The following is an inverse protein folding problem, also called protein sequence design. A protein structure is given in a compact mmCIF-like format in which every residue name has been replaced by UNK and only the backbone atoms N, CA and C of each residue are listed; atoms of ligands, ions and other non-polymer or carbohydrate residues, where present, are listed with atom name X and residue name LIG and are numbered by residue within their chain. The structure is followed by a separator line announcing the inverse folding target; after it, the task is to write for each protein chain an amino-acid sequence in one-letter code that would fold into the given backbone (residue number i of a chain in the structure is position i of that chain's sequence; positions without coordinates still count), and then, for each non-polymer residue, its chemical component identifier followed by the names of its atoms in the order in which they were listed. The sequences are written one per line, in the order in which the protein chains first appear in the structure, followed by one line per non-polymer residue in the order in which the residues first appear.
data_IF_799608180920
#
_entry.id   IF_799608180920
#
_cell.length_a   1.000
_cell.length_b   1.000
_cell.length_c   1.000
_cell.angle_alpha   90.00
_cell.angle_beta   90.00
_cell.angle_gamma   90.00
#
_symmetry.space_group_name_H-M   'P 1'
#
loop_
_entity.id
_entity.type
_entity.pdbx_description
1 polymer ?
#
# COMPACT_ATOMS: atom_id res chain seq x y z
N UNK A 1 -16.96 3.29 -0.71
CA UNK A 1 -17.20 2.32 -1.64
C UNK A 1 -16.02 2.19 -3.08
N UNK A 2 -14.96 1.72 -2.76
CA UNK A 2 -13.58 2.31 -3.35
C UNK A 2 -13.70 1.55 -4.59
N UNK A 3 -13.32 2.10 -6.05
CA UNK A 3 -13.17 1.23 -7.22
C UNK A 3 -11.72 0.60 -6.96
N UNK A 4 -12.28 -0.69 -7.82
CA UNK A 4 -10.73 -1.08 -8.24
C UNK A 4 -10.65 -0.61 -9.55
N UNK A 5 -8.93 0.19 -9.86
CA UNK A 5 -8.57 0.33 -10.94
C UNK A 5 -7.91 -0.69 -12.02
N UNK A 6 -8.51 -1.38 -12.95
CA UNK A 6 -7.72 -2.46 -13.77
C UNK A 6 -6.29 -2.26 -13.75
N UNK A 7 -5.57 -3.21 -13.44
CA UNK A 7 -3.76 -2.66 -13.45
C UNK A 7 -3.84 -2.60 -15.45
N UNK A 8 -4.63 -3.66 -16.01
CA UNK A 8 -3.91 -2.97 -17.36
C UNK A 8 -4.81 -1.93 -17.59
N UNK A 9 -5.16 -0.74 -17.09
CA UNK A 9 -5.45 0.78 -17.42
C UNK A 9 -4.48 1.34 -16.85
N UNK A 10 -3.57 1.08 -16.11
CA UNK A 10 -2.09 1.83 -15.59
C UNK A 10 -1.01 1.01 -16.20
N UNK A 11 -1.35 0.97 -17.72
CA UNK A 11 0.17 0.43 -18.47
C UNK A 11 1.53 1.34 -17.74
N UNK A 12 2.15 0.91 -17.31
CA UNK A 12 3.77 1.32 -16.60
C UNK A 12 3.92 1.98 -15.22
N UNK A 13 2.60 0.92 -14.80
CA UNK A 13 2.92 1.48 -12.91
C UNK A 13 4.10 1.50 -12.30
N UNK A 14 5.19 2.09 -13.13
CA UNK A 14 6.72 1.75 -12.51
C UNK A 14 7.28 2.10 -10.94
N UNK A 15 8.53 1.64 -10.79
CA UNK A 15 8.98 2.80 -9.54
C UNK A 15 8.67 4.30 -9.62
N UNK A 16 8.71 5.29 -10.68
CA UNK A 16 8.57 6.44 -10.88
C UNK A 16 7.06 6.45 -10.39
N UNK A 17 5.97 6.18 -11.16
CA UNK A 17 4.33 6.12 -10.94
C UNK A 17 3.85 6.04 -9.82
N UNK A 18 4.60 4.90 -9.12
CA UNK A 18 4.20 4.57 -7.69
C UNK A 18 4.92 5.71 -6.96
N UNK A 19 6.00 6.44 -7.02
CA UNK A 19 6.62 7.15 -5.93
C UNK A 19 5.18 8.60 -6.49
N UNK A 20 5.33 8.77 -7.56
CA UNK A 20 4.45 9.91 -8.09
C UNK A 20 2.70 9.68 -7.50
N UNK A 21 2.22 8.60 -7.44
CA UNK A 21 1.32 8.36 -6.48
C UNK A 21 1.31 8.45 -5.15
N UNK A 22 1.95 7.94 -4.36
CA UNK A 22 2.76 8.24 -3.07
C UNK A 22 2.24 9.36 -2.90
N UNK A 23 3.43 10.33 -3.49
CA UNK A 23 3.30 11.69 -3.21
C UNK A 23 2.08 12.59 -3.62
N UNK A 24 1.41 12.39 -4.73
CA UNK A 24 0.04 12.68 -4.64
C UNK A 24 -0.80 12.94 -3.22
N UNK A 25 -0.62 11.78 -2.67
CA UNK A 25 -1.62 12.05 -1.66
C UNK A 25 -1.31 12.06 -0.57
N UNK A 26 0.29 12.73 -0.36
CA UNK A 26 0.80 13.34 0.83
C UNK A 26 -0.15 14.75 1.26
N UNK A 27 -0.35 15.20 0.59
CA UNK A 27 -1.14 16.48 1.66
C UNK A 27 -2.74 16.23 2.05
N UNK A 28 -3.22 15.23 1.62
CA UNK A 28 -4.50 14.62 2.30
C UNK A 28 -4.48 13.62 3.69
N UNK A 29 -3.09 12.49 3.64
CA UNK A 29 -2.60 11.51 4.44
C UNK A 29 -2.91 12.57 5.87
N UNK A 30 -3.60 11.49 6.71
CA UNK A 30 -3.76 11.90 8.17
C UNK A 30 -2.69 10.55 8.85
N UNK A 31 -3.06 9.59 8.08
CA UNK A 31 -2.79 8.45 8.84
C UNK A 31 -2.57 7.07 7.54
N UNK A 32 -1.28 6.01 7.77
CA UNK A 32 -0.86 5.06 7.11
C UNK A 32 -1.18 3.83 7.75
N UNK A 33 -2.15 2.98 7.08
CA UNK A 33 -1.88 1.73 7.75
C UNK A 33 -1.16 1.02 6.70
N UNK A 34 0.08 0.11 7.45
CA UNK A 34 0.54 -1.22 6.97
C UNK A 34 0.00 -2.51 7.25
N UNK A 35 -0.86 -3.84 6.80
CA UNK A 35 -1.22 -4.85 7.27
C UNK A 35 -0.27 -5.86 6.46
N UNK A 36 0.97 -6.52 7.40
CA UNK A 36 1.74 -7.07 7.16
C UNK A 36 0.52 -8.39 6.92
N UNK A 37 0.56 -9.38 6.22
CA UNK A 37 0.29 -10.71 5.67
C UNK A 37 1.08 -11.55 6.83
N UNK A 38 2.37 -11.70 6.29
CA UNK A 38 3.30 -12.61 6.87
C UNK A 38 3.88 -12.26 8.40
N UNK A 39 3.05 -11.36 8.62
CA UNK A 39 3.69 -10.89 9.91
C UNK A 39 4.74 -10.07 9.81
N UNK A 40 4.77 -8.83 11.41
CA UNK A 40 5.96 -7.73 11.40
C UNK A 40 7.05 -8.07 12.06
N UNK A 41 7.52 -8.68 12.64
CA UNK A 41 8.31 -8.94 13.70
C UNK A 41 9.93 -8.69 13.07
N UNK A 42 10.01 -9.91 12.07
CA UNK A 42 11.10 -9.94 11.33
C UNK A 42 11.53 -9.19 10.18
N UNK A 43 9.95 -7.90 9.75
CA UNK A 43 10.56 -7.56 8.19
C UNK A 43 10.89 -6.21 8.60
N UNK A 44 12.05 -6.08 7.21
CA UNK A 44 12.47 -4.86 7.45
C UNK A 44 11.94 -3.90 7.44
N UNK A 45 10.83 -3.55 6.92
CA UNK A 45 10.29 -2.29 6.97
C UNK A 45 9.50 -1.93 8.59
N UNK A 46 9.12 -2.56 9.54
CA UNK A 46 9.02 -2.79 11.03
C UNK A 46 10.02 -2.27 12.03
N UNK A 47 11.32 -2.74 11.91
CA UNK A 47 12.56 -2.22 12.21
C UNK A 47 12.85 -0.80 11.58
N UNK A 48 12.67 -0.53 10.22
CA UNK A 48 13.05 0.49 9.73
C UNK A 48 12.13 1.98 10.82
N UNK A 49 10.84 1.52 10.94
CA UNK A 49 9.52 1.90 11.33
C UNK A 49 9.86 2.21 12.83
N UNK A 50 10.52 1.64 13.42
CA UNK A 50 10.54 1.19 15.30
C UNK A 50 10.02 2.41 16.04
N UNK A 51 10.63 3.59 15.29
CA UNK A 51 11.13 4.54 16.30
C UNK A 51 9.51 5.37 16.31
N UNK A 52 8.40 5.31 14.85
CA UNK A 52 7.79 6.37 14.59
C UNK A 52 6.09 5.25 15.95
N UNK A 53 6.61 4.32 16.83
CA UNK A 53 5.09 3.52 17.56
C UNK A 53 3.74 3.63 16.70
N UNK A 54 3.87 2.48 16.37
CA UNK A 54 2.03 2.28 15.72
C UNK A 54 1.62 2.29 16.61
N UNK A 55 0.18 2.54 16.35
CA UNK A 55 -1.05 1.23 17.04
C UNK A 55 -1.13 0.49 16.28
N UNK A 56 -0.54 -0.85 17.17
CA UNK A 56 -0.36 -2.19 16.51
C UNK A 56 -1.71 -2.81 16.95
N UNK A 57 -2.05 -3.84 15.61
CA UNK A 57 -3.29 -4.98 15.99
C UNK A 57 -3.18 -5.96 15.05
N UNK A 58 -3.35 -7.50 16.27
CA UNK A 58 -3.66 -8.19 15.45
C UNK A 58 -4.77 -8.55 15.31
N UNK A 59 -4.66 -9.20 13.27
CA UNK A 59 -6.47 -9.46 12.55
C UNK A 59 -6.47 -8.25 12.39
N UNK A 60 -6.91 -8.53 11.11
CA UNK A 60 -8.16 -7.09 9.93
C UNK A 60 -9.34 -8.11 9.91
N UNK A 61 -10.34 -7.54 9.82
CA UNK A 61 -11.75 -7.81 9.12
C UNK A 61 -11.68 -7.75 7.77
N UNK A 62 -13.30 -8.01 7.33
CA UNK A 62 -13.03 -7.71 6.09
C UNK A 62 -12.60 -6.46 5.48
N UNK A 63 -12.07 -5.54 4.63
CA UNK A 63 -11.43 -4.66 3.82
C UNK A 63 -10.99 -4.20 2.49
N UNK A 64 -11.60 -3.53 1.56
CA UNK A 64 -11.28 -3.18 -0.03
C UNK A 64 -10.22 -4.04 -0.18
N UNK A 65 -10.21 -4.83 -1.06
CA UNK A 65 -9.42 -6.33 -1.52
C UNK A 65 -9.17 -7.22 -0.90
N UNK A 66 -10.18 -7.59 0.32
CA UNK A 66 -9.74 -8.98 1.23
C UNK A 66 -11.89 -8.78 1.58
N UNK A 67 -12.14 -9.69 0.84
CA UNK A 67 -13.75 -9.94 1.17
C UNK A 67 -13.89 -10.97 2.91
N UNK A 68 -12.28 -11.56 2.79
CA UNK A 68 -12.20 -12.35 4.04
C UNK A 68 -11.61 -11.60 5.54
N UNK A 69 -11.74 -11.71 6.45
CA UNK A 69 -11.30 -11.72 7.41
C UNK A 69 -9.26 -12.13 7.31
N UNK A 70 -8.46 -11.56 7.58
CA UNK A 70 -7.05 -12.01 8.38
C UNK A 70 -6.96 -12.53 9.31
N UNK A 71 -7.09 -13.29 10.36
CA UNK A 71 -6.91 -13.14 11.76
C UNK A 71 -5.40 -13.13 12.04
N UNK A 72 -4.64 -13.52 11.37
CA UNK A 72 -3.05 -13.71 11.62
C UNK A 72 -2.42 -12.47 10.95
N UNK A 73 -3.10 -11.53 10.53
CA UNK A 73 -2.65 -10.47 9.83
C UNK A 73 -2.29 -9.22 10.40
N UNK A 74 -0.93 -8.72 11.10
CA UNK A 74 -0.78 -7.39 11.81
C UNK A 74 -0.65 -6.25 10.78
N UNK A 75 -1.63 -5.10 11.14
CA UNK A 75 -1.90 -3.88 11.25
C UNK A 75 -0.81 -2.83 12.19
N UNK A 76 -0.10 -2.30 11.52
CA UNK A 76 0.33 -0.96 11.92
C UNK A 76 -0.39 0.36 11.62
N UNK A 77 -0.98 0.69 12.24
CA UNK A 77 -1.59 2.77 11.80
C UNK A 77 -0.66 3.54 12.57
N UNK A 78 -0.21 4.43 11.74
CA UNK A 78 1.09 5.23 12.13
C UNK A 78 -0.03 6.45 11.51
N UNK A 79 0.54 7.87 12.49
CA UNK A 79 0.27 9.29 11.94
C UNK A 79 0.84 9.45 10.76
N UNK A 80 0.91 9.99 9.77
CA UNK A 80 1.24 10.21 8.68
C UNK A 80 2.87 10.93 8.88
N UNK A 81 3.74 10.16 8.89
CA UNK A 81 5.27 10.97 8.92
C UNK A 81 6.19 10.41 6.82
N UNK A 82 6.97 11.58 6.56
CA UNK A 82 7.74 11.29 5.49
C UNK A 82 8.30 10.21 5.50
N UNK A 83 8.75 9.36 6.74
CA UNK A 83 9.81 8.40 6.77
C UNK A 83 9.15 7.15 6.54
N UNK A 84 7.94 7.12 6.30
CA UNK A 84 7.26 6.24 5.77
C UNK A 84 6.84 5.94 4.54
N UNK A 85 6.88 6.82 3.64
CA UNK A 85 7.15 6.93 2.53
C UNK A 85 8.67 6.28 1.98
N UNK A 86 9.76 7.36 2.76
CA UNK A 86 11.24 6.80 2.35
C UNK A 86 11.22 5.14 2.48
N UNK A 87 10.64 4.77 3.44
CA UNK A 87 11.21 3.00 3.73
C UNK A 87 10.59 2.54 2.90
N UNK A 88 9.49 2.72 2.58
CA UNK A 88 8.44 2.23 1.01
C UNK A 88 9.58 2.12 -0.23
N UNK A 89 9.98 3.26 -0.33
CA UNK A 89 10.77 3.43 -1.39
C UNK A 89 12.72 3.02 -1.56
N UNK A 90 12.25 3.13 -0.10
CA UNK A 90 14.15 2.05 0.04
C UNK A 90 13.83 0.47 -0.14
N UNK A 91 12.21 -0.04 0.23
CA UNK A 91 12.28 -1.42 -0.38
C UNK A 91 11.75 -1.53 -1.25
N UNK A 92 12.10 -0.44 -1.97
CA UNK A 92 11.84 -0.82 -3.83
C UNK A 92 10.36 -0.60 -4.35
N UNK A 93 10.00 0.16 -3.36
CA UNK A 93 8.64 0.53 -3.96
C UNK A 93 7.43 -0.46 -3.46
N UNK A 94 6.46 -0.58 -3.92
CA UNK A 94 5.26 -1.37 -3.02
C UNK A 94 5.45 -2.88 -3.99
N UNK A 95 5.23 -2.69 -5.22
CA UNK A 95 5.62 -3.87 -6.60
C UNK A 95 5.78 -3.38 -8.02
N UNK A 96 7.24 -3.86 -8.23
CA UNK A 96 7.05 -3.95 -9.83
C UNK A 96 6.27 -4.15 -10.93
N UNK A 97 5.63 -3.79 -11.96
CA UNK A 97 5.19 -4.46 -12.99
C UNK A 97 5.84 -4.45 -14.18
N UNK A 98 6.58 -5.79 -14.01
CA UNK A 98 7.31 -6.01 -15.56
C UNK A 98 6.32 -6.88 -17.04
N UNK A 99 6.07 -6.17 -17.82
CA UNK A 99 5.99 -6.38 -19.16
C UNK A 99 6.91 -7.41 -19.87
N UNK A 100 6.54 -8.58 -19.79
CA UNK A 100 7.01 -9.57 -20.25
C UNK A 100 6.72 -9.97 -22.29
N UNK A 101 7.04 -10.57 -22.82
CA UNK A 101 6.35 -11.10 -24.15
C UNK A 101 5.33 -12.36 -24.28
N UNK A 102 5.10 -12.86 -22.56
CA UNK A 102 4.41 -13.58 -21.97
C UNK A 102 3.12 -13.41 -21.59
N UNK A 103 3.25 -11.74 -21.61
CA UNK A 103 1.98 -11.27 -21.01
C UNK A 103 2.77 -10.33 -19.23
N UNK A 104 2.15 -9.78 -18.44
CA UNK A 104 2.82 -9.21 -18.02
C UNK A 104 2.69 -9.27 -16.45
N UNK A 105 3.48 -9.77 -15.71
CA UNK A 105 3.90 -9.84 -14.37
C UNK A 105 4.22 -8.63 -13.21
N UNK A 106 3.72 -8.85 -12.12
CA UNK A 106 3.70 -8.42 -11.11
C UNK A 106 4.89 -9.33 -10.72
N UNK A 107 6.38 -8.39 -9.62
CA UNK A 107 7.59 -8.82 -9.47
C UNK A 107 7.64 -7.56 -7.47
N UNK A 108 7.63 -9.10 -7.23
CA UNK A 108 7.43 -8.38 -5.53
C UNK A 108 8.73 -7.82 -5.30
N UNK A 109 8.59 -6.56 -4.56
CA UNK A 109 9.80 -5.40 -3.68
C UNK A 109 10.24 -6.16 -2.96
N UNK A 110 11.25 -5.63 -2.25
CA UNK A 110 11.71 -6.32 -1.11
C UNK A 110 10.31 -5.97 0.35
N UNK A 111 9.59 -4.95 -0.05
CA UNK A 111 8.42 -4.31 0.74
C UNK A 111 7.79 -6.16 1.08
N UNK A 112 7.85 -7.15 0.73
CA UNK A 112 7.17 -8.25 0.11
C UNK A 112 5.28 -8.41 0.44
N UNK A 113 4.90 -8.96 1.21
CA UNK A 113 3.10 -8.92 0.92
C UNK A 113 2.59 -8.32 2.06
N UNK A 114 3.26 -6.84 1.87
CA UNK A 114 2.47 -5.54 2.74
C UNK A 114 1.77 -4.85 2.43
N UNK A 115 0.37 -4.59 2.55
CA UNK A 115 -0.51 -3.77 1.81
C UNK A 115 -0.34 -2.73 2.40
N UNK A 116 -0.63 -1.24 1.86
CA UNK A 116 -0.02 0.22 2.31
C UNK A 116 -2.00 0.78 1.84
N UNK A 117 -2.32 1.22 2.83
CA UNK A 117 -3.10 1.92 2.90
C UNK A 117 -3.25 3.53 3.51
N UNK A 118 -3.43 4.59 2.79
CA UNK A 118 -3.30 5.72 2.94
C UNK A 118 -4.67 6.39 3.63
N UNK A 119 -4.81 7.16 4.32
CA UNK A 119 -6.13 7.36 4.90
C UNK A 119 -6.15 9.08 5.15
N UNK A 120 -7.31 9.86 4.81
CA UNK A 120 -7.12 11.08 5.73
C UNK A 120 -7.75 11.04 6.91
N UNK A 121 -7.92 12.20 7.78
CA UNK A 121 -7.88 12.30 9.12
C UNK A 121 -9.47 12.06 9.95
N UNK A 122 -10.33 11.42 9.17
CA UNK A 122 -11.46 11.46 9.40
C UNK A 122 -11.47 9.19 8.95
N UNK A 123 -10.31 9.04 8.65
CA UNK A 123 -10.02 7.07 8.51
C UNK A 123 -10.91 6.82 7.02
N UNK A 124 -11.27 8.12 5.84
CA UNK A 124 -11.46 7.58 4.84
C UNK A 124 -10.06 6.82 3.91
N UNK A 125 -10.48 6.15 2.91
CA UNK A 125 -9.18 5.48 2.32
C UNK A 125 -9.20 6.79 1.38
N UNK A 126 -8.00 7.46 0.86
CA UNK A 126 -7.47 8.27 0.03
C UNK A 126 -6.29 7.15 -1.25
N UNK A 127 -6.16 6.17 -0.59
CA UNK A 127 -5.81 5.35 -1.43
C UNK A 127 -4.86 3.85 -0.93
N UNK A 128 -5.25 2.42 -1.69
CA UNK A 128 -5.16 1.76 -1.07
C UNK A 128 -4.00 0.45 -1.90
N UNK A 129 -3.36 -0.13 -1.70
CA UNK A 129 -2.61 -1.37 -2.02
C UNK A 129 -3.33 -2.54 -1.97
N UNK A 130 -3.35 -3.72 -3.16
CA UNK A 130 -3.43 -5.11 -2.44
C UNK A 130 -2.27 -5.93 -3.01
N UNK A 131 -1.37 -5.95 -2.22
CA UNK A 131 0.31 -6.59 -2.74
C UNK A 131 0.13 -7.92 -3.49
N UNK A 132 -0.55 -9.22 -2.86
CA UNK A 132 -0.95 -10.33 -3.61
C UNK A 132 -1.52 -9.97 -4.97
N UNK A 133 -2.48 -8.90 -5.39
CA UNK A 133 -3.05 -8.93 -6.29
C UNK A 133 -2.36 -8.06 -7.31
N UNK A 134 -1.76 -7.56 -7.00
CA UNK A 134 -0.73 -5.85 -7.33
C UNK A 134 -1.83 -5.04 -7.69
N UNK A 135 -3.00 -4.75 -7.26
CA UNK A 135 -3.65 -3.77 -6.98
C UNK A 135 -3.45 -2.66 -6.77
N UNK A 136 -3.84 -1.38 -7.35
CA UNK A 136 -4.35 0.05 -6.29
C UNK A 136 -6.21 0.37 -6.52
N UNK A 137 -6.34 0.58 -5.24
CA UNK A 137 -7.76 0.91 -4.56
C UNK A 137 -7.71 2.20 -4.87
N UNK A 138 -8.67 3.08 -5.04
CA UNK A 138 -8.85 4.60 -5.03
C UNK A 138 -10.40 4.92 -4.74
N UNK A 139 -10.56 5.87 -4.33
CA UNK A 139 -12.06 6.23 -3.80
C UNK A 139 -12.79 6.45 -5.07
N UNK A 140 -14.48 6.19 -5.72
CA UNK A 140 -14.81 6.94 -6.64
C UNK A 140 -14.56 8.40 -6.75
N UNK A 141 -14.48 8.72 -7.70
CA UNK A 141 -14.53 10.44 -8.29
C UNK A 141 -12.98 11.13 -8.42
N UNK A 142 -11.84 10.38 -7.69
CA UNK A 142 -10.29 10.97 -7.80
C UNK A 142 -10.05 10.46 -8.92
N UNK A 143 -9.76 10.23 -10.03
CA UNK A 143 -9.77 10.01 -11.36
C UNK A 143 -8.24 10.99 -11.42
N UNK A 144 -7.11 11.31 -11.36
CA UNK A 144 -6.43 12.40 -12.23
C UNK A 144 -6.47 12.26 -13.59
N UNK A 145 -7.72 13.76 -13.78
CA UNK A 145 -7.73 13.87 -14.88
C UNK A 145 -6.53 14.05 -15.94
N UNK A 146 -6.09 13.38 -16.57
CA UNK A 146 -4.77 13.52 -17.71
C UNK A 146 -4.80 14.97 -18.29
#
# INVERSE_FOLDING_TARGET
MCQQVPLESVAGFDGAAQRKWMRSLRSATAYIELVFHDGDNEHPLSRTLAWLDPIRQIGVGARPGYQRPQPSAVLHRYSYDRAILHALEELGGIFEYVSTPTGDRVRFTRLGNVDVTFLDRHGSVLGSTVTHEGLILLPRGDVPRQ
#
